data_IF_448996001009
#
_entry.id   IF_448996001009
#
_cell.length_a   1.000
_cell.length_b   1.000
_cell.length_c   1.000
_cell.angle_alpha   90.00
_cell.angle_beta   90.00
_cell.angle_gamma   90.00
#
_symmetry.space_group_name_H-M   'P 1'
#
loop_
_entity.id
_entity.type
_entity.pdbx_description
1 polymer ?
#
# COMPACT_ATOMS: atom_id res chain seq x y z
N UNK A 1 -3.18 23.40 48.46
CA UNK A 1 -4.24 23.39 46.83
C UNK A 1 -3.33 22.29 46.12
N UNK A 2 -3.73 20.83 46.30
CA UNK A 2 -3.21 19.87 45.52
C UNK A 2 -3.01 20.38 44.33
N UNK A 3 -2.11 19.47 43.49
CA UNK A 3 -1.86 19.72 42.06
C UNK A 3 -2.51 18.59 41.53
N UNK A 4 -3.81 18.90 40.81
CA UNK A 4 -4.54 17.89 39.63
C UNK A 4 -3.38 17.70 38.92
N UNK A 5 -2.97 16.35 38.96
CA UNK A 5 -2.11 15.29 37.96
C UNK A 5 -3.38 15.49 36.76
N UNK A 6 -3.27 16.55 35.73
CA UNK A 6 -3.70 16.32 34.52
C UNK A 6 -3.62 14.85 33.93
N UNK A 7 -3.87 13.89 34.24
CA UNK A 7 -3.99 12.57 33.42
C UNK A 7 -4.29 13.22 31.83
N UNK A 8 -3.06 13.14 30.77
CA UNK A 8 -2.88 13.18 29.61
C UNK A 8 -3.87 12.50 28.70
N UNK A 9 -5.43 12.65 28.83
CA UNK A 9 -5.81 11.05 28.22
C UNK A 9 -5.15 10.86 27.01
N UNK A 10 -4.91 9.76 26.62
CA UNK A 10 -4.27 9.27 25.50
C UNK A 10 -4.71 8.79 24.79
N UNK A 11 -5.33 9.88 23.99
CA UNK A 11 -6.08 9.21 22.77
C UNK A 11 -6.40 8.21 21.75
N UNK A 12 -7.14 7.46 21.70
CA UNK A 12 -7.13 5.96 20.91
C UNK A 12 -6.52 6.07 19.77
N UNK A 13 -5.32 5.74 19.85
CA UNK A 13 -4.62 5.37 18.10
C UNK A 13 -5.67 4.10 18.09
N UNK A 14 -6.03 4.07 16.66
CA UNK A 14 -6.51 2.91 15.41
C UNK A 14 -5.82 2.60 14.27
N UNK A 15 -5.88 1.96 14.03
CA UNK A 15 -6.04 0.95 12.82
C UNK A 15 -6.90 1.00 11.91
N UNK A 16 -6.93 1.69 10.84
CA UNK A 16 -8.40 1.00 9.62
C UNK A 16 -7.86 0.36 8.26
N UNK A 17 -8.38 -0.87 8.38
CA UNK A 17 -7.42 -1.40 7.12
C UNK A 17 -8.90 -1.92 5.98
N UNK A 18 -8.18 -1.52 4.95
CA UNK A 18 -9.48 -2.12 3.96
C UNK A 18 -8.96 -3.37 3.45
N UNK A 19 -10.67 -4.17 3.44
CA UNK A 19 -10.02 -5.32 3.55
C UNK A 19 -10.99 -6.39 2.46
N UNK A 20 -10.50 -7.19 1.68
CA UNK A 20 -11.38 -8.17 1.13
C UNK A 20 -12.03 -9.02 2.38
N UNK A 21 -13.11 -9.93 1.32
CA UNK A 21 -13.47 -10.95 2.06
C UNK A 21 -13.57 -12.18 1.10
N UNK A 22 -13.03 -13.73 1.41
CA UNK A 22 -13.12 -14.59 0.42
C UNK A 22 -14.81 -15.15 0.05
N UNK A 23 -14.52 -15.02 -1.19
CA UNK A 23 -16.13 -15.40 -1.63
C UNK A 23 -16.61 -16.84 -1.41
N UNK A 24 -15.84 -17.30 -0.88
CA UNK A 24 -16.53 -18.88 0.07
C UNK A 24 -17.47 -18.66 1.15
N UNK A 25 -17.06 -17.25 1.79
CA UNK A 25 -18.06 -17.20 3.10
C UNK A 25 -19.06 -16.82 2.74
N UNK A 26 -20.44 -17.21 3.29
CA UNK A 26 -21.66 -16.95 3.02
C UNK A 26 -21.74 -14.96 3.16
N UNK A 27 -22.29 -14.58 2.40
CA UNK A 27 -22.57 -13.42 2.31
C UNK A 27 -21.29 -12.09 1.80
N UNK A 28 -20.32 -12.91 1.68
CA UNK A 28 -19.24 -12.14 1.86
C UNK A 28 -19.39 -10.60 1.49
N UNK A 29 -18.73 -9.66 1.98
CA UNK A 29 -18.22 -8.59 1.73
C UNK A 29 -17.31 -7.97 1.71
N UNK A 30 -16.77 -6.82 1.33
CA UNK A 30 -15.47 -5.99 1.44
C UNK A 30 -15.79 -5.35 2.87
N UNK A 31 -14.69 -4.69 3.55
CA UNK A 31 -14.93 -4.50 5.07
C UNK A 31 -14.00 -3.44 5.27
N UNK A 32 -14.05 -2.76 6.11
CA UNK A 32 -13.00 -1.99 7.03
C UNK A 32 -12.84 -2.59 8.35
N UNK A 33 -11.66 -3.21 8.93
CA UNK A 33 -11.65 -3.56 10.23
C UNK A 33 -11.06 -2.58 10.73
N UNK A 34 -11.05 -2.30 12.23
CA UNK A 34 -10.77 -1.74 13.19
C UNK A 34 -9.67 -2.28 14.27
N UNK A 35 -8.56 -1.56 14.45
CA UNK A 35 -7.56 -2.92 15.19
C UNK A 35 -7.18 -1.05 15.98
N UNK A 36 -6.94 -1.73 17.33
CA UNK A 36 -6.48 -1.55 18.38
C UNK A 36 -4.64 -0.94 18.32
N UNK A 37 -4.06 0.17 17.97
CA UNK A 37 -3.15 0.53 18.13
C UNK A 37 -2.27 1.54 19.09
N UNK A 38 -3.16 1.33 20.10
CA UNK A 38 -2.51 2.00 21.81
C UNK A 38 -1.64 0.93 22.29
N UNK A 39 -0.12 0.85 22.11
CA UNK A 39 0.45 0.17 22.69
C UNK A 39 0.48 0.02 24.54
N UNK A 40 -0.49 0.91 25.11
CA UNK A 40 -0.72 0.85 26.32
C UNK A 40 -2.40 0.03 26.75
N UNK A 41 -2.87 0.00 25.88
CA UNK A 41 -4.35 -0.91 26.00
C UNK A 41 -3.90 -2.52 25.97
N UNK A 42 -5.03 -2.73 26.92
CA UNK A 42 -4.69 -4.31 27.25
C UNK A 42 -5.45 -5.23 25.59
N UNK A 43 -5.75 -4.40 24.98
CA UNK A 43 -6.54 -4.89 23.68
C UNK A 43 -5.74 -4.27 22.39
N UNK A 44 -4.48 -3.75 22.84
CA UNK A 44 -3.47 -3.82 21.89
C UNK A 44 -2.93 -5.09 20.68
N UNK A 45 -3.29 -4.49 19.14
CA UNK A 45 -3.10 -5.67 17.80
C UNK A 45 -4.16 -6.33 18.06
N UNK A 46 -5.18 -6.30 18.49
CA UNK A 46 -6.76 -6.75 18.61
C UNK A 46 -7.51 -5.83 17.20
N UNK A 47 -8.45 -7.22 16.39
CA UNK A 47 -9.45 -6.31 15.94
C UNK A 47 -10.14 -5.98 16.77
N UNK A 48 -10.63 -4.66 17.07
CA UNK A 48 -12.34 -4.25 17.71
C UNK A 48 -13.77 -4.51 17.14
N UNK A 49 -13.48 -4.22 15.88
CA UNK A 49 -14.26 -4.07 15.22
C UNK A 49 -13.96 -4.31 13.28
N UNK A 50 -15.48 -4.89 12.80
CA UNK A 50 -15.36 -4.78 11.01
C UNK A 50 -16.62 -3.72 11.06
N UNK A 51 -16.43 -3.29 9.77
CA UNK A 51 -17.74 -2.34 9.21
C UNK A 51 -17.78 -2.89 7.69
N UNK A 52 -18.74 -3.62 7.25
CA UNK A 52 -19.18 -3.96 6.31
C UNK A 52 -19.52 -2.65 5.07
N UNK A 53 -18.88 -2.93 3.36
CA UNK A 53 -19.56 -2.19 2.71
C UNK A 53 -20.69 -2.97 2.29
N UNK A 54 -21.97 -1.73 2.37
CA UNK A 54 -23.35 -2.12 2.03
C UNK A 54 -24.00 -2.34 0.38
N UNK A 55 -24.36 -3.43 -0.23
CA UNK A 55 -24.73 -3.39 -0.99
C UNK A 55 -25.81 -2.62 -1.23
N UNK A 56 -26.12 -2.03 -2.62
CA UNK A 56 -27.05 -1.26 -3.16
C UNK A 56 -26.99 -1.58 -4.84
N UNK A 57 -27.64 -3.04 -4.96
CA UNK A 57 -27.72 -3.06 -6.74
C UNK A 57 -28.49 -2.21 -7.52
N UNK A 58 -29.39 -1.56 -7.22
CA UNK A 58 -30.20 0.08 -8.21
C UNK A 58 -29.01 1.05 -8.12
N UNK A 59 -27.60 0.80 -7.39
CA UNK A 59 -26.60 2.38 -7.75
C UNK A 59 -25.50 1.51 -8.05
N UNK A 60 -25.43 0.46 -8.38
CA UNK A 60 -23.93 -0.52 -9.20
C UNK A 60 -23.13 -0.48 -8.04
N UNK A 61 -23.68 -0.86 -6.15
CA UNK A 61 -22.53 -0.81 -5.00
C UNK A 61 -22.78 -2.07 -5.21
N UNK A 62 -21.62 -3.20 -5.38
CA UNK A 62 -21.41 -4.20 -4.91
C UNK A 62 -20.60 -4.14 -3.58
N UNK A 63 -21.30 -4.88 -2.84
CA UNK A 63 -19.75 -4.99 -1.51
C UNK A 63 -19.15 -6.41 -1.64
N UNK A 64 -18.91 -6.99 -2.86
CA UNK A 64 -17.79 -7.83 -2.91
C UNK A 64 -17.11 -7.77 -4.24
N UNK A 65 -15.97 -8.43 -4.33
CA UNK A 65 -15.20 -8.45 -5.70
C UNK A 65 -14.55 -7.53 -6.44
N UNK A 66 -14.60 -5.95 -5.26
CA UNK A 66 -14.05 -4.68 -5.84
C UNK A 66 -12.44 -4.66 -5.98
N UNK A 67 -12.03 -6.12 -4.87
CA UNK A 67 -10.83 -5.81 -5.04
C UNK A 67 -9.93 -4.71 -3.89
N UNK A 68 -10.50 -4.56 -2.21
CA UNK A 68 -9.83 -3.35 -1.83
C UNK A 68 -8.87 -3.58 -2.35
N UNK A 69 -8.25 -2.18 -2.75
CA UNK A 69 -6.71 -1.95 -2.92
C UNK A 69 -6.30 -0.41 -2.17
N UNK A 70 -6.29 0.03 -2.30
CA UNK A 70 -5.37 1.64 -1.56
C UNK A 70 -6.90 2.34 -0.78
N UNK A 71 -6.41 3.53 0.09
CA UNK A 71 -7.20 4.28 1.07
C UNK A 71 -6.73 5.44 1.43
N UNK A 72 -7.56 6.37 2.15
CA UNK A 72 -7.09 7.47 2.57
C UNK A 72 -7.61 8.06 3.92
N UNK A 73 -7.40 8.79 4.56
CA UNK A 73 -8.28 9.57 5.56
C UNK A 73 -8.17 11.17 5.01
N UNK A 74 -8.82 11.80 5.06
CA UNK A 74 -8.97 12.89 4.85
C UNK A 74 -8.17 14.24 5.62
N UNK A 75 -7.47 15.10 5.63
CA UNK A 75 -6.34 16.46 6.26
C UNK A 75 -7.33 17.02 7.04
N UNK A 76 -8.94 16.88 7.27
CA UNK A 76 -9.75 16.96 8.62
C UNK A 76 -10.16 16.09 8.98
N UNK A 77 -9.24 14.76 8.83
CA UNK A 77 -10.17 13.31 9.60
C UNK A 77 -11.23 12.79 9.73
N UNK A 78 -12.28 13.37 9.20
CA UNK A 78 -13.23 13.72 8.78
C UNK A 78 -13.99 12.48 7.77
N UNK A 79 -13.06 12.23 6.99
CA UNK A 79 -13.71 11.07 5.54
C UNK A 79 -13.01 9.76 5.54
N UNK A 80 -12.74 9.09 5.53
CA UNK A 80 -12.17 7.32 5.25
C UNK A 80 -12.72 7.25 3.87
N UNK A 81 -11.89 7.18 2.61
CA UNK A 81 -11.74 6.91 1.46
C UNK A 81 -11.36 5.66 0.92
N UNK A 82 -12.05 5.02 0.13
CA UNK A 82 -11.12 3.90 -0.23
C UNK A 82 -11.50 3.27 -1.53
N UNK A 83 -10.67 2.39 -2.54
CA UNK A 83 -10.96 2.23 -4.25
C UNK A 83 -10.71 0.49 -4.21
N UNK A 84 -11.76 0.35 -4.97
CA UNK A 84 -11.54 -1.16 -5.42
C UNK A 84 -10.90 -1.42 -7.41
N UNK A 85 -9.70 -1.77 -6.68
CA UNK A 85 -9.29 -2.26 -7.78
C UNK A 85 -9.66 -2.41 -9.15
N UNK A 86 -10.14 -3.75 -9.19
CA UNK A 86 -11.22 -4.80 -10.13
C UNK A 86 -12.68 -4.34 -9.97
N UNK A 87 -13.07 -3.59 -9.56
CA UNK A 87 -14.85 -3.06 -9.19
C UNK A 87 -14.95 -2.69 -10.96
N UNK A 88 -14.39 -2.35 -12.29
CA UNK A 88 -14.51 -1.98 -13.39
C UNK A 88 -15.04 -3.21 -13.99
N UNK A 89 -14.53 -4.52 -13.87
CA UNK A 89 -14.87 -6.04 -14.30
C UNK A 89 -16.11 -6.24 -14.13
N UNK A 90 -16.39 -5.80 -12.58
CA UNK A 90 -18.42 -6.08 -12.59
C UNK A 90 -18.77 -5.32 -12.67
N UNK A 91 -18.21 -4.07 -13.48
CA UNK A 91 -19.44 -2.40 -13.77
C UNK A 91 -19.73 -2.14 -12.59
N UNK A 92 -19.38 -2.37 -11.36
CA UNK A 92 -19.50 -1.55 -10.43
C UNK A 92 -18.90 0.17 -9.63
N UNK A 93 -19.24 0.75 -9.24
CA UNK A 93 -18.81 1.90 -8.57
C UNK A 93 -17.46 1.46 -7.25
N UNK A 94 -16.58 2.60 -7.74
CA UNK A 94 -14.83 1.81 -8.00
C UNK A 94 -14.72 2.54 -6.41
N UNK A 95 -14.93 3.62 -6.24
CA UNK A 95 -15.04 4.67 -4.62
C UNK A 95 -15.56 4.27 -3.55
N UNK A 96 -15.49 4.31 -2.86
CA UNK A 96 -16.02 4.28 -1.29
C UNK A 96 -16.04 5.66 -0.67
N UNK A 97 -17.39 6.36 0.73
CA UNK A 97 -16.79 7.15 0.86
C UNK A 97 -17.62 7.17 2.46
N UNK A 98 -16.76 7.05 3.34
CA UNK A 98 -17.31 6.99 4.99
C UNK A 98 -16.93 8.13 5.60
N UNK A 99 -17.50 8.13 6.33
CA UNK A 99 -17.98 9.01 7.36
C UNK A 99 -16.95 8.80 8.62
N UNK A 100 -16.06 9.40 9.10
CA UNK A 100 -15.77 9.23 10.32
C UNK A 100 -15.72 9.62 11.84
N UNK A 101 -16.83 8.65 12.27
CA UNK A 101 -17.39 9.70 13.89
C UNK A 101 -16.14 10.03 15.31
N UNK A 102 -16.69 10.63 15.99
CA UNK A 102 -15.90 11.14 16.61
C UNK A 102 -14.70 10.21 17.40
N UNK A 103 -15.65 8.90 17.94
CA UNK A 103 -15.14 8.10 18.33
C UNK A 103 -14.74 6.92 17.67
N UNK A 104 -13.36 7.13 17.25
CA UNK A 104 -12.74 6.45 15.98
C UNK A 104 -12.81 4.49 16.54
N UNK A 105 -12.29 4.42 17.55
CA UNK A 105 -12.97 2.84 17.80
C UNK A 105 -14.19 2.58 17.38
N UNK A 106 -15.35 2.91 16.94
CA UNK A 106 -16.60 2.63 16.77
C UNK A 106 -17.16 2.55 14.86
N UNK A 107 -15.57 2.81 14.16
CA UNK A 107 -15.18 2.45 12.84
C UNK A 107 -15.94 3.54 11.92
N UNK A 108 -15.32 3.61 11.22
CA UNK A 108 -15.82 4.61 9.52
C UNK A 108 -17.71 3.99 9.40
N UNK A 109 -18.48 4.82 8.94
CA UNK A 109 -20.06 4.73 8.66
C UNK A 109 -20.30 4.84 6.79
N UNK A 110 -20.38 3.94 6.31
CA UNK A 110 -20.31 3.88 4.55
C UNK A 110 -21.48 5.15 4.50
N UNK A 111 -21.50 5.82 3.39
CA UNK A 111 -21.99 7.11 2.88
C UNK A 111 -22.89 6.67 1.63
N UNK A 112 -21.40 6.73 0.33
CA UNK A 112 -22.06 6.62 -1.06
C UNK A 112 -20.61 6.14 -1.65
N UNK A 113 -20.85 5.57 -2.88
CA UNK A 113 -19.64 5.25 -3.36
C UNK A 113 -20.30 5.69 -4.72
N UNK A 114 -19.00 6.36 -5.74
CA UNK A 114 -18.99 6.86 -6.81
C UNK A 114 -18.88 6.31 -7.97
N UNK A 115 -19.02 6.41 -9.23
CA UNK A 115 -19.19 6.45 -10.81
C UNK A 115 -18.34 7.49 -10.72
N UNK A 116 -16.86 6.93 -11.73
CA UNK A 116 -16.05 7.86 -11.91
C UNK A 116 -15.57 7.55 -13.77
N UNK A 117 -15.23 8.51 -14.62
CA UNK A 117 -15.02 8.58 -15.69
C UNK A 117 -13.93 7.37 -15.63
N UNK A 118 -12.76 6.81 -14.98
CA UNK A 118 -11.82 6.51 -15.44
C UNK A 118 -12.13 4.87 -14.54
N UNK A 119 -10.88 4.28 -14.30
CA UNK A 119 -11.07 2.55 -13.87
C UNK A 119 -9.70 2.61 -13.48
N UNK A 120 -10.09 1.61 -12.51
CA UNK A 120 -8.56 0.75 -11.45
C UNK A 120 -8.11 1.91 -10.60
N UNK A 121 -9.01 2.08 -9.42
CA UNK A 121 -8.22 3.46 -8.59
C UNK A 121 -7.20 2.68 -7.94
N UNK A 122 -6.07 3.18 -7.39
CA UNK A 122 -4.74 2.80 -7.04
C UNK A 122 -4.71 3.91 -6.00
N UNK A 123 -3.67 4.64 -5.96
CA UNK A 123 -3.34 5.78 -5.17
C UNK A 123 -4.24 6.64 -4.33
N UNK A 124 -4.20 7.17 -3.44
CA UNK A 124 -4.89 8.37 -2.77
C UNK A 124 -4.13 8.92 -1.60
N UNK A 125 -4.16 10.13 -2.12
CA UNK A 125 -3.68 11.11 -1.05
C UNK A 125 -4.77 12.33 -0.67
N UNK A 126 -4.31 12.81 0.56
CA UNK A 126 -5.36 13.66 1.40
C UNK A 126 -4.70 15.02 0.79
N UNK A 127 -5.01 16.18 0.13
CA UNK A 127 -4.59 17.39 0.00
C UNK A 127 -5.16 18.26 0.40
N UNK A 128 -6.22 18.58 1.14
CA UNK A 128 -6.45 19.32 2.12
C UNK A 128 -8.18 19.46 2.54
N UNK A 129 -8.74 19.49 3.66
CA UNK A 129 -10.22 19.20 4.02
C UNK A 129 -10.47 17.80 3.57
N UNK A 130 -11.55 17.72 2.83
CA UNK A 130 -12.60 16.72 2.54
C UNK A 130 -12.19 16.35 0.77
N UNK A 131 -10.49 16.48 0.76
CA UNK A 131 -10.42 16.30 -0.56
C UNK A 131 -9.40 15.54 -0.76
N UNK A 132 -9.00 14.50 -2.46
CA UNK A 132 -7.99 13.79 -2.48
C UNK A 132 -7.74 13.85 -3.84
N UNK A 133 -6.40 13.41 -4.04
CA UNK A 133 -6.15 13.02 -5.40
C UNK A 133 -5.91 11.74 -5.30
N UNK A 134 -6.42 11.02 -6.74
CA UNK A 134 -6.47 10.19 -6.70
C UNK A 134 -6.07 9.48 -7.90
N UNK A 135 -4.79 8.71 -8.38
CA UNK A 135 -4.45 7.69 -9.21
C UNK A 135 -5.66 6.85 -10.01
N UNK A 136 -5.90 7.18 -11.20
CA UNK A 136 -6.86 5.89 -12.38
C UNK A 136 -5.93 5.21 -12.98
N UNK A 137 -5.76 4.00 -12.76
CA UNK A 137 -4.32 3.26 -13.78
C UNK A 137 -4.91 3.02 -14.72
N UNK A 138 -5.88 3.21 -15.17
CA UNK A 138 -6.70 2.64 -16.83
C UNK A 138 -8.13 3.57 -16.81
N UNK A 139 -8.22 3.62 -18.39
CA UNK A 139 -9.38 3.77 -18.61
C UNK A 139 -10.65 2.91 -18.53
N UNK A 140 -11.37 2.74 -18.45
CA UNK A 140 -12.74 2.30 -18.79
C UNK A 140 -12.95 0.88 -19.40
N UNK A 141 -11.88 0.81 -19.92
CA UNK A 141 -11.59 -0.96 -20.88
C UNK A 141 -10.31 -1.38 -20.46
N UNK A 142 -9.91 -0.97 -19.32
CA UNK A 142 -8.70 -0.91 -18.37
C UNK A 142 -7.30 -1.31 -18.93
N UNK A 143 -7.39 -0.47 -20.00
CA UNK A 143 -6.04 0.20 -20.56
C UNK A 143 -5.59 1.53 -20.65
N UNK A 144 -4.44 2.32 -21.28
CA UNK A 144 -3.83 3.89 -20.59
C UNK A 144 -4.86 4.16 -21.99
N UNK A 145 -4.81 5.96 -21.87
CA UNK A 145 -4.42 6.45 -20.80
C UNK A 145 -5.66 6.80 -19.63
N UNK A 146 -5.07 6.14 -17.80
CA UNK A 146 -5.23 6.40 -17.48
C UNK A 146 -5.64 7.58 -17.22
N UNK A 147 -5.78 8.43 -15.61
CA UNK A 147 -6.26 9.48 -15.29
C UNK A 147 -5.80 9.99 -13.74
N UNK A 148 -5.83 11.46 -13.41
CA UNK A 148 -5.92 11.83 -12.44
C UNK A 148 -7.06 12.60 -11.50
N UNK A 149 -7.61 11.86 -10.53
CA UNK A 149 -8.89 12.52 -10.20
C UNK A 149 -8.84 13.73 -8.94
N UNK A 150 -9.29 14.70 -8.55
CA UNK A 150 -9.78 15.67 -7.63
C UNK A 150 -10.56 15.10 -7.31
N UNK A 151 -11.09 14.37 -6.07
CA UNK A 151 -12.19 14.16 -5.50
C UNK A 151 -12.67 14.93 -4.06
N UNK A 152 -13.89 15.31 -4.29
CA UNK A 152 -14.00 16.43 -2.64
C UNK A 152 -15.38 15.36 -2.27
N UNK A 153 -14.74 14.84 -0.82
CA UNK A 153 -15.71 13.56 -0.27
C UNK A 153 -16.80 14.46 0.61
N UNK A 154 -16.76 16.10 0.89
CA UNK A 154 -18.33 16.55 0.78
C UNK A 154 -19.36 16.93 -0.44
N UNK A 155 -18.45 17.37 -1.28
CA UNK A 155 -19.81 17.59 -2.12
C UNK A 155 -19.93 16.26 -3.19
N UNK A 156 -19.53 15.12 -3.04
CA UNK A 156 -19.42 14.23 -3.93
C UNK A 156 -18.94 14.37 -5.37
N UNK A 157 -17.93 15.39 -5.57
CA UNK A 157 -17.51 15.52 -6.52
C UNK A 157 -16.60 14.86 -7.36
N UNK A 158 -16.57 14.22 -8.60
CA UNK A 158 -14.60 14.51 -9.09
C UNK A 158 -14.37 14.92 -10.35
N UNK A 159 -13.21 15.28 -10.07
CA UNK A 159 -12.65 15.64 -11.82
C UNK A 159 -11.57 15.64 -11.97
N UNK A 160 -11.24 15.67 -13.27
CA UNK A 160 -9.56 15.13 -13.79
C UNK A 160 -8.65 16.86 -13.34
N UNK A 161 -7.48 16.07 -12.77
CA UNK A 161 -6.85 17.56 -12.69
C UNK A 161 -5.58 17.31 -13.71
N UNK A 162 -5.80 16.90 -14.75
CA UNK A 162 -5.19 16.94 -16.06
C UNK A 162 -5.52 17.60 -17.24
N UNK A 163 -4.74 18.76 -17.79
CA UNK A 163 -5.05 20.07 -18.60
C UNK A 163 -5.44 18.85 -20.05
N UNK A 164 -4.89 18.19 -20.74
CA UNK A 164 -5.06 17.10 -21.59
C UNK A 164 -4.88 15.58 -21.63
N UNK A 165 -5.40 14.97 -20.48
CA UNK A 165 -5.52 13.52 -20.28
C UNK A 165 -5.40 12.54 -21.46
N UNK A 166 -5.71 12.93 -22.85
CA UNK A 166 -6.24 11.82 -23.76
C UNK A 166 -4.22 12.20 -24.22
N UNK A 167 -3.78 13.29 -24.36
CA UNK A 167 -2.43 13.31 -24.85
C UNK A 167 -0.96 12.26 -24.18
N UNK A 168 -1.30 12.23 -22.85
CA UNK A 168 -0.50 11.12 -22.48
C UNK A 168 -0.56 9.39 -22.59
N UNK A 169 0.51 9.34 -23.96
CA UNK A 169 0.73 7.95 -24.24
C UNK A 169 1.30 6.85 -23.33
N UNK A 170 0.93 5.95 -23.12
CA UNK A 170 0.93 4.62 -22.20
C UNK A 170 1.44 5.20 -20.89
N UNK A 171 -0.49 6.36 -20.22
CA UNK A 171 -0.30 6.57 -18.95
C UNK A 171 -0.72 5.28 -17.69
N UNK A 172 -0.60 4.76 -16.85
CA UNK A 172 -1.18 4.11 -16.48
C UNK A 172 -0.87 4.32 -14.62
N UNK A 173 -0.76 5.51 -14.60
CA UNK A 173 -0.25 6.26 -13.10
C UNK A 173 -0.46 5.45 -11.92
N UNK A 174 0.00 5.01 -10.86
CA UNK A 174 -0.13 4.05 -9.78
C UNK A 174 0.56 5.21 -8.63
N UNK A 175 1.21 5.06 -8.14
CA UNK A 175 1.95 5.42 -6.81
C UNK A 175 2.22 6.99 -7.22
N UNK A 176 2.23 7.88 -6.18
CA UNK A 176 2.35 9.22 -6.75
C UNK A 176 2.92 10.15 -5.36
N UNK A 177 3.20 11.12 -5.51
CA UNK A 177 3.91 11.97 -4.31
C UNK A 177 3.32 13.78 -4.69
N UNK A 178 3.57 14.29 -3.77
CA UNK A 178 3.07 15.73 -4.02
C UNK A 178 3.75 16.70 -3.28
N UNK A 179 4.69 17.50 -3.88
CA UNK A 179 6.18 18.51 -3.59
C UNK A 179 5.07 19.79 -2.81
N UNK A 180 5.98 20.34 -2.27
CA UNK A 180 5.77 21.66 -1.41
C UNK A 180 4.87 22.40 -2.15
N UNK A 181 5.09 22.42 -3.47
CA UNK A 181 4.93 23.73 -4.47
C UNK A 181 3.95 22.93 -5.34
N UNK A 182 2.83 21.88 -4.56
CA UNK A 182 1.82 21.32 -5.40
C UNK A 182 2.17 20.65 -6.68
N UNK A 183 3.44 20.61 -7.28
CA UNK A 183 3.33 19.44 -8.57
C UNK A 183 3.97 18.68 -8.11
N UNK A 184 3.70 17.69 -8.33
CA UNK A 184 3.45 16.04 -8.06
C UNK A 184 4.35 15.48 -9.27
N UNK A 185 4.77 13.68 -8.69
CA UNK A 185 5.26 13.15 -9.38
C UNK A 185 4.36 11.16 -9.30
N UNK A 186 4.36 10.90 -10.82
CA UNK A 186 3.60 9.59 -11.06
C UNK A 186 4.65 8.52 -11.29
N UNK A 187 4.48 7.54 -10.77
CA UNK A 187 4.93 6.44 -11.47
C UNK A 187 3.95 5.59 -12.31
N UNK A 188 4.18 5.19 -13.20
CA UNK A 188 3.55 4.38 -14.46
C UNK A 188 3.80 3.09 -14.23
N UNK A 189 3.43 2.09 -13.89
CA UNK A 189 3.18 0.56 -13.53
C UNK A 189 3.07 -0.29 -14.55
N UNK A 190 1.83 -0.44 -14.71
CA UNK A 190 1.07 -1.88 -15.89
C UNK A 190 0.22 -1.26 -16.81
N UNK A 191 0.09 -1.88 -17.59
CA UNK A 191 -1.78 -1.98 -18.38
C UNK A 191 -2.10 -2.89 -18.05
N UNK A 192 -3.13 -2.90 -17.20
CA UNK A 192 -3.92 -3.62 -16.56
C UNK A 192 -4.60 -5.11 -17.31
N UNK A 193 -4.96 -4.56 -18.51
CA UNK A 193 -5.82 -5.71 -19.10
C UNK A 193 -4.78 -6.83 -19.50
N UNK A 194 -3.42 -6.45 -19.71
CA UNK A 194 -2.18 -7.07 -19.69
C UNK A 194 -2.32 -8.57 -18.53
N UNK A 195 -2.82 -8.48 -17.50
CA UNK A 195 -3.12 -8.86 -16.83
C UNK A 195 -3.97 -9.69 -16.69
N UNK A 196 -5.00 -9.92 -17.32
CA UNK A 196 -5.83 -10.87 -18.22
C UNK A 196 -6.22 -11.97 -18.48
N UNK A 197 -4.57 -12.16 -18.95
CA UNK A 197 -4.19 -12.92 -19.93
C UNK A 197 -3.91 -14.91 -19.56
N UNK A 198 -3.35 -15.34 -20.01
CA UNK A 198 -2.70 -16.65 -19.45
C UNK A 198 -1.41 -16.91 -19.67
N UNK A 199 -0.31 -16.03 -20.01
CA UNK A 199 0.74 -15.80 -20.14
C UNK A 199 1.67 -14.60 -19.62
N UNK A 200 2.22 -15.42 -18.54
CA UNK A 200 2.91 -13.51 -18.04
C UNK A 200 4.00 -13.02 -18.52
N UNK A 201 4.66 -13.66 -19.68
CA UNK A 201 5.25 -13.04 -20.90
C UNK A 201 5.12 -11.97 -21.25
N UNK A 202 3.66 -11.92 -21.61
CA UNK A 202 3.00 -10.52 -22.08
C UNK A 202 2.23 -9.84 -21.30
N UNK A 203 2.72 -9.85 -20.14
CA UNK A 203 2.18 -8.75 -19.32
C UNK A 203 3.13 -7.33 -19.63
N UNK A 204 3.21 -6.11 -19.99
CA UNK A 204 3.64 -4.90 -20.27
C UNK A 204 3.35 -4.12 -19.39
N UNK A 205 4.98 -3.85 -18.85
CA UNK A 205 5.47 -2.89 -17.26
C UNK A 205 5.09 -1.67 -18.35
N UNK A 206 5.34 -0.85 -17.61
CA UNK A 206 6.11 0.90 -18.40
C UNK A 206 7.24 1.28 -17.62
N UNK A 207 7.79 2.23 -18.55
CA UNK A 207 9.17 2.46 -18.04
C UNK A 207 8.73 3.64 -18.16
N UNK A 208 8.40 4.16 -17.10
CA UNK A 208 8.26 5.95 -16.74
C UNK A 208 7.78 6.74 -15.71
N UNK A 209 8.30 7.59 -15.12
CA UNK A 209 7.68 8.32 -13.92
C UNK A 209 7.33 9.99 -14.99
N UNK A 210 6.56 10.64 -14.15
CA UNK A 210 6.10 11.87 -14.91
C UNK A 210 6.46 12.67 -13.97
N UNK A 211 6.22 13.86 -14.23
CA UNK A 211 6.69 15.27 -13.77
C UNK A 211 5.67 16.34 -13.82
N UNK A 212 4.46 16.49 -13.12
CA UNK A 212 3.24 17.36 -13.19
C UNK A 212 3.33 18.87 -12.42
N UNK A 213 3.10 19.80 -13.30
CA UNK A 213 3.07 20.81 -12.64
C UNK A 213 1.65 21.11 -12.16
N UNK A 214 1.92 21.95 -10.76
CA UNK A 214 0.61 22.15 -9.92
C UNK A 214 -0.68 22.48 -10.94
N UNK A 215 -0.85 22.86 -12.14
CA UNK A 215 -1.86 23.54 -12.75
C UNK A 215 -2.33 21.91 -13.70
N UNK A 216 -1.21 20.87 -13.34
CA UNK A 216 -1.62 19.22 -14.21
C UNK A 216 -1.48 19.30 -15.51
N UNK A 217 -0.09 20.26 -15.34
CA UNK A 217 0.69 20.04 -17.06
C UNK A 217 1.94 19.05 -16.79
N UNK A 218 2.25 18.60 -17.68
CA UNK A 218 3.24 17.68 -17.88
C UNK A 218 4.63 18.41 -18.61
N UNK A 219 5.44 17.86 -17.32
CA UNK A 219 6.63 19.23 -17.69
C UNK A 219 7.42 18.21 -18.09
N UNK A 220 7.36 16.74 -17.60
CA UNK A 220 8.76 16.01 -18.09
C UNK A 220 7.94 14.37 -17.75
N UNK A 221 8.83 13.87 -18.93
CA UNK A 221 8.75 11.95 -18.55
C UNK A 221 10.29 11.89 -18.24
N UNK A 222 10.39 10.37 -17.38
CA UNK A 222 11.62 10.31 -17.20
C UNK A 222 11.57 9.06 -17.61
N UNK A 223 12.45 8.94 -18.38
CA UNK A 223 12.02 7.52 -19.54
C UNK A 223 13.19 6.42 -18.90
N UNK A 224 13.12 5.38 -18.48
CA UNK A 224 14.23 4.13 -18.29
C UNK A 224 14.24 3.11 -19.13
N UNK A 225 15.51 2.70 -19.20
CA UNK A 225 15.57 1.32 -20.17
C UNK A 225 15.48 0.49 -19.85
N UNK A 226 14.66 -0.43 -20.30
CA UNK A 226 14.27 -1.89 -20.07
C UNK A 226 15.62 -2.42 -20.73
N UNK A 227 16.45 -3.41 -19.81
CA UNK A 227 17.37 -4.68 -20.20
C UNK A 227 16.39 -5.66 -20.61
N UNK A 228 17.14 -6.37 -21.85
CA UNK A 228 16.53 -8.00 -22.15
C UNK A 228 17.67 -8.81 -21.75
N UNK A 229 19.03 -8.29 -21.38
CA UNK A 229 20.20 -9.28 -20.64
C UNK A 229 19.63 -10.04 -19.49
N UNK A 230 20.00 -11.36 -19.74
CA UNK A 230 19.52 -12.91 -19.21
C UNK A 230 20.49 -11.69 -17.31
N UNK A 231 19.25 -12.26 -16.59
CA UNK A 231 19.53 -12.15 -15.07
C UNK A 231 19.36 -10.50 -14.45
N UNK A 232 19.25 -9.67 -15.71
CA UNK A 232 19.26 -8.09 -15.47
C UNK A 232 17.70 -8.26 -15.09
N UNK A 233 16.80 -8.82 -15.29
CA UNK A 233 15.34 -8.72 -14.59
C UNK A 233 14.62 -10.16 -14.25
N UNK A 234 13.59 -10.00 -13.92
CA UNK A 234 13.60 -11.07 -13.25
C UNK A 234 12.59 -11.82 -14.42
N UNK A 235 12.50 -11.72 -15.69
CA UNK A 235 11.86 -12.91 -16.65
C UNK A 235 10.21 -12.79 -16.68
N UNK A 236 9.64 -11.85 -16.14
CA UNK A 236 8.65 -11.36 -16.67
C UNK A 236 7.79 -10.50 -16.95
N UNK A 237 6.86 -10.76 -17.76
CA UNK A 237 6.25 -9.28 -18.95
C UNK A 237 7.69 -9.09 -20.01
N UNK A 238 7.33 -7.65 -20.24
CA UNK A 238 8.18 -6.66 -20.96
C UNK A 238 7.88 -5.38 -19.93
N UNK A 239 9.05 -4.72 -20.25
CA UNK A 239 9.40 -3.52 -19.40
C UNK A 239 10.05 -3.64 -17.47
N UNK A 240 10.16 -2.23 -17.19
CA UNK A 240 10.39 -2.21 -15.52
C UNK A 240 9.31 -2.56 -14.76
N UNK A 241 8.44 -1.21 -14.82
CA UNK A 241 7.54 -0.59 -14.07
C UNK A 241 7.61 -0.54 -12.80
N UNK A 242 6.90 0.68 -11.90
CA UNK A 242 7.00 1.28 -11.11
C UNK A 242 5.86 1.38 -10.42
N UNK A 243 5.75 0.99 -9.21
CA UNK A 243 4.62 1.08 -8.30
C UNK A 243 4.29 2.00 -7.41
N UNK A 244 5.34 2.99 -7.05
CA UNK A 244 5.69 4.21 -6.36
C UNK A 244 6.45 5.28 -7.03
N UNK A 245 6.38 5.91 -5.83
CA UNK A 245 7.64 7.43 -6.26
C UNK A 245 7.28 8.44 -5.08
N UNK A 246 8.38 8.28 -4.16
CA UNK A 246 8.32 8.71 -3.28
C UNK A 246 9.51 9.98 -2.67
N UNK A 247 8.50 11.17 -2.39
CA UNK A 247 9.60 12.28 -2.87
C UNK A 247 10.41 12.68 -1.66
N UNK A 248 12.08 13.02 -1.76
CA UNK A 248 12.58 13.61 -0.44
C UNK A 248 11.88 14.54 0.49
N UNK A 249 11.41 14.32 1.44
CA UNK A 249 11.00 15.68 2.98
C UNK A 249 12.05 16.76 3.08
N UNK A 250 11.36 18.20 2.07
CA UNK A 250 12.69 19.33 2.34
C UNK A 250 13.35 19.46 1.47
N UNK A 251 13.73 18.25 0.39
CA UNK A 251 15.22 18.24 -0.37
C UNK A 251 15.11 19.44 -1.30
N UNK A 252 15.74 20.30 -1.89
CA UNK A 252 15.75 21.60 -2.19
C UNK A 252 16.01 21.45 -3.56
N UNK A 253 16.58 20.17 -4.29
CA UNK A 253 16.35 19.58 -5.17
C UNK A 253 15.15 18.82 -5.74
N UNK A 254 14.20 18.94 -4.92
CA UNK A 254 12.61 18.27 -5.27
C UNK A 254 13.29 17.17 -6.11
N UNK A 255 14.02 15.84 -4.95
CA UNK A 255 14.25 14.51 -5.61
C UNK A 255 13.45 13.56 -5.04
N UNK A 256 13.74 12.68 -5.80
CA UNK A 256 12.41 11.09 -5.22
C UNK A 256 12.96 10.23 -5.70
N UNK A 257 12.64 9.09 -4.83
CA UNK A 257 12.87 7.48 -5.33
C UNK A 257 11.62 6.94 -6.09
N UNK A 258 12.24 5.85 -6.61
CA UNK A 258 11.30 4.80 -7.21
C UNK A 258 12.01 3.86 -7.84
N UNK A 259 11.57 2.63 -7.12
CA UNK A 259 12.29 1.00 -7.17
C UNK A 259 11.49 0.06 -8.13
N UNK A 260 12.23 -0.19 -9.33
CA UNK A 260 11.17 -0.97 -10.38
C UNK A 260 11.40 -2.25 -10.08
N UNK A 261 10.12 -2.73 -10.25
CA UNK A 261 9.15 -3.66 -10.27
C UNK A 261 10.12 -5.10 -11.00
N UNK A 262 10.90 -5.18 -12.34
CA UNK A 262 11.18 -6.19 -12.66
C UNK A 262 13.06 -6.17 -12.42
N UNK A 263 13.61 -4.92 -12.09
CA UNK A 263 15.13 -4.84 -12.57
C UNK A 263 15.53 -4.82 -11.01
N UNK A 264 14.56 -4.30 -10.03
CA UNK A 264 15.07 -4.34 -8.43
C UNK A 264 15.99 -2.90 -8.41
N UNK A 265 15.84 -2.60 -9.42
CA UNK A 265 17.10 -1.23 -9.06
C UNK A 265 16.42 0.38 -8.39
N UNK A 266 16.78 0.39 -7.11
CA UNK A 266 16.50 1.78 -7.13
C UNK A 266 17.09 3.27 -7.69
N UNK A 267 16.24 4.00 -7.98
CA UNK A 267 16.39 5.07 -8.49
C UNK A 267 15.93 6.44 -8.59
N UNK A 268 17.10 7.29 -8.38
CA UNK A 268 16.95 9.02 -7.97
C UNK A 268 16.21 9.62 -9.06
N UNK A 269 15.05 10.53 -9.35
CA UNK A 269 14.50 11.23 -9.87
C UNK A 269 14.83 12.57 -9.14
N UNK A 270 14.27 14.23 -9.96
CA UNK A 270 14.18 15.26 -9.85
C UNK A 270 13.86 16.02 -10.57
N UNK A 271 13.67 17.12 -10.16
CA UNK A 271 13.37 18.44 -11.02
C UNK A 271 14.53 18.91 -12.24
N UNK A 272 15.64 18.35 -11.44
CA UNK A 272 17.25 19.15 -11.85
C UNK A 272 17.97 17.84 -12.64
N UNK A 273 17.16 16.43 -12.16
CA UNK A 273 17.94 15.17 -12.96
C UNK A 273 17.69 15.56 -14.48
N UNK A 274 18.08 15.25 -15.13
CA UNK A 274 17.72 15.32 -16.90
C UNK A 274 17.52 13.85 -17.22
N UNK A 275 18.35 12.89 -16.39
CA UNK A 275 17.97 11.47 -16.80
C UNK A 275 18.15 10.75 -15.21
N UNK A 276 17.00 9.43 -15.58
CA UNK A 276 17.45 9.14 -14.07
C UNK A 276 18.48 8.24 -14.09
N UNK A 277 18.80 8.44 -12.41
CA UNK A 277 20.24 8.08 -11.98
C UNK A 277 19.60 6.27 -11.11
N UNK A 278 20.56 5.63 -11.71
CA UNK A 278 20.38 3.96 -11.16
C UNK A 278 21.75 4.30 -9.38
N UNK A 279 20.78 4.35 -8.34
CA UNK A 279 21.45 4.27 -7.07
C UNK A 279 21.86 3.46 -6.25
N UNK A 280 21.17 2.45 -6.75
CA UNK A 280 21.08 0.94 -5.59
C UNK A 280 20.70 -0.17 -6.20
N UNK A 281 21.67 -1.23 -5.81
CA UNK A 281 20.67 -2.70 -6.58
C UNK A 281 20.55 -3.18 -5.16
N UNK A 282 19.10 -3.27 -5.21
CA UNK A 282 18.50 -3.77 -4.12
C UNK A 282 18.52 -5.57 -4.66
N UNK A 283 18.75 -5.82 -5.24
CA UNK A 283 18.57 -7.57 -5.18
C UNK A 283 19.99 -7.80 -4.64
N UNK A 284 21.11 -7.00 -4.49
CA UNK A 284 22.04 -7.93 -3.69
C UNK A 284 21.57 -8.31 -2.05
N UNK A 285 20.26 -8.15 -1.46
CA UNK A 285 19.70 -8.76 -0.05
C UNK A 285 19.62 -9.95 -0.40
N UNK A 286 19.45 -10.74 -1.49
CA UNK A 286 18.96 -11.81 -2.47
C UNK A 286 19.86 -12.37 -2.96
N UNK A 287 21.11 -11.71 -3.07
CA UNK A 287 22.48 -12.62 -3.63
C UNK A 287 22.43 -12.04 -5.14
N UNK A 288 21.83 -11.08 -5.69
CA UNK A 288 21.45 -10.33 -6.72
C UNK A 288 20.61 -11.66 -7.28
N UNK A 289 19.75 -12.23 -7.25
CA UNK A 289 18.52 -12.81 -7.33
C UNK A 289 17.10 -11.68 -7.87
N UNK A 290 17.23 -11.65 -9.28
CA UNK A 290 15.89 -10.08 -9.59
C UNK A 290 14.33 -11.12 -9.20
N UNK A 291 13.43 -10.49 -9.09
CA UNK A 291 11.54 -11.13 -8.49
C UNK A 291 11.39 -9.61 -8.97
N UNK A 292 10.28 -10.42 -9.40
CA UNK A 292 9.03 -9.19 -9.07
C UNK A 292 9.22 -8.10 -7.84
N UNK A 293 9.24 -6.87 -7.90
CA UNK A 293 9.02 -6.37 -6.70
C UNK A 293 7.80 -5.34 -6.13
N UNK A 294 7.43 -5.34 -4.95
CA UNK A 294 6.30 -4.05 -5.00
C UNK A 294 7.20 -2.85 -4.92
N UNK A 295 8.50 -2.72 -3.99
CA UNK A 295 9.23 -1.32 -3.98
C UNK A 295 8.77 -0.30 -3.37
N UNK A 296 7.65 -0.50 -2.43
CA UNK A 296 6.69 0.30 -1.83
C UNK A 296 7.71 1.40 -0.81
N UNK A 297 7.35 2.47 -0.87
CA UNK A 297 8.56 3.29 -0.22
C UNK A 297 7.87 4.41 0.88
N UNK A 298 8.20 4.27 1.89
CA UNK A 298 8.39 5.28 3.06
C UNK A 298 9.40 6.40 3.82
N UNK A 299 9.29 7.54 3.61
CA UNK A 299 10.75 8.06 3.84
C UNK A 299 10.26 8.89 5.01
N UNK A 300 11.39 9.24 6.17
CA UNK A 300 10.78 9.67 7.43
C UNK A 300 10.79 11.62 7.10
N UNK A 301 9.88 12.15 7.93
CA UNK A 301 10.10 13.51 7.72
C UNK A 301 11.35 14.34 8.04
N UNK A 302 12.26 13.82 8.06
CA UNK A 302 13.19 14.83 8.23
C UNK A 302 14.61 14.19 6.61
N UNK A 303 13.73 13.33 6.15
CA UNK A 303 14.36 12.76 4.89
C UNK A 303 15.43 11.84 4.96
N UNK A 304 16.04 11.49 6.05
CA UNK A 304 16.92 11.09 6.21
C UNK A 304 17.41 9.09 6.02
N UNK A 305 16.00 8.34 6.18
CA UNK A 305 15.81 7.59 6.68
C UNK A 305 14.72 6.92 5.18
N UNK A 306 15.04 5.48 4.97
CA UNK A 306 14.13 4.96 4.22
C UNK A 306 13.56 3.69 4.63
N UNK A 307 12.41 3.52 4.75
CA UNK A 307 11.71 2.11 4.92
C UNK A 307 11.31 1.18 2.85
N UNK A 308 11.21 0.33 3.33
CA UNK A 308 10.70 -0.12 1.43
C UNK A 308 10.52 -1.84 2.16
N UNK A 309 9.38 -2.20 1.51
CA UNK A 309 8.64 -3.40 1.42
C UNK A 309 10.07 -4.12 -0.45
N UNK A 310 10.82 -5.42 -0.03
CA UNK A 310 10.70 -5.12 -1.35
C UNK A 310 10.76 -7.06 -1.83
N UNK A 311 10.68 -7.52 -3.04
CA UNK A 311 10.49 -9.12 -3.11
C UNK A 311 9.30 -9.53 -2.58
N UNK A 312 8.77 -8.87 -1.98
CA UNK A 312 7.26 -10.11 -1.34
C UNK A 312 7.82 -10.27 -0.09
N UNK A 313 8.56 -10.25 0.37
CA UNK A 313 9.73 -10.84 1.85
C UNK A 313 10.52 -9.76 2.71
N UNK A 314 11.39 -9.03 2.07
CA UNK A 314 11.94 -8.32 2.70
C UNK A 314 11.44 -7.09 3.22
N UNK A 315 11.97 -6.51 4.18
CA UNK A 315 11.61 -4.98 4.95
C UNK A 315 13.31 -4.40 4.96
N UNK A 316 13.16 -3.38 4.70
CA UNK A 316 14.27 -2.76 4.02
C UNK A 316 14.42 -1.37 4.69
N UNK A 317 15.53 -1.02 5.82
CA UNK A 317 15.73 0.56 6.13
C UNK A 317 16.80 0.46 5.14
N UNK A 318 17.24 2.02 4.79
CA UNK A 318 18.29 2.12 4.31
C UNK A 318 18.44 3.84 5.25
N UNK A 319 19.91 4.65 5.12
CA UNK A 319 20.30 5.74 5.10
C UNK A 319 20.55 6.62 3.70
N UNK A 320 19.44 7.51 3.69
CA UNK A 320 19.65 8.27 2.40
C UNK A 320 19.84 9.74 2.54
N UNK A 321 20.98 9.96 3.84
CA UNK A 321 21.41 11.62 4.23
C UNK A 321 22.05 12.11 2.57
N UNK A 322 23.03 11.08 2.11
CA UNK A 322 23.22 11.35 0.66
C UNK A 322 22.21 10.45 -0.30
N UNK A 323 21.37 11.54 -1.15
CA UNK A 323 20.27 10.36 -1.91
C UNK A 323 21.30 9.78 -2.85
N UNK A 324 22.46 10.58 -3.29
CA UNK A 324 22.92 9.45 -4.51
C UNK A 324 23.58 8.36 -4.47
N UNK A 325 23.76 8.18 -2.78
CA UNK A 325 24.43 6.75 -2.45
C UNK A 325 24.01 6.04 -1.07
N UNK A 326 22.70 5.75 -1.24
CA UNK A 326 21.79 4.99 -0.37
C UNK A 326 22.50 4.05 0.72
N UNK A 327 22.50 3.43 1.98
CA UNK A 327 22.75 2.54 2.41
C UNK A 327 22.05 1.91 3.21
N UNK A 328 22.04 0.29 3.24
CA UNK A 328 21.43 -0.44 4.25
C UNK A 328 21.75 -0.17 5.34
N UNK A 329 21.24 0.01 6.34
CA UNK A 329 21.32 -0.02 7.70
C UNK A 329 20.76 -1.64 8.74
N UNK A 330 19.72 -2.05 8.09
CA UNK A 330 18.70 -3.44 8.45
C UNK A 330 17.85 -4.16 7.17
N UNK A 331 18.06 -5.19 7.39
CA UNK A 331 16.97 -5.91 6.52
C UNK A 331 16.81 -7.00 7.28
N UNK A 332 15.17 -7.03 7.56
CA UNK A 332 14.39 -8.10 7.84
C UNK A 332 14.03 -9.10 6.81
N UNK A 333 13.85 -10.34 7.06
CA UNK A 333 13.16 -11.17 6.10
C UNK A 333 12.83 -12.32 6.83
N UNK A 334 11.41 -12.38 6.15
CA UNK A 334 10.49 -12.76 6.67
C UNK A 334 10.63 -14.78 6.23
N UNK A 335 11.56 -14.62 5.54
CA UNK A 335 11.30 -16.15 5.29
C UNK A 335 12.51 -16.94 6.81
N UNK A 336 13.48 -15.75 7.25
CA UNK A 336 14.71 -16.73 7.50
C UNK A 336 14.73 -16.17 8.74
N UNK A 337 14.25 -15.06 9.21
CA UNK A 337 14.39 -14.06 10.45
C UNK A 337 14.13 -15.13 11.56
N UNK A 338 15.12 -15.28 12.67
CA UNK A 338 15.06 -16.54 13.84
C UNK A 338 13.88 -15.62 14.34
N UNK A 339 13.97 -14.22 14.87
CA UNK A 339 12.06 -13.80 15.58
C UNK A 339 11.14 -14.57 15.11
N UNK A 340 10.90 -15.08 13.93
CA UNK A 340 9.61 -15.42 13.40
C UNK A 340 9.62 -17.37 13.48
N UNK A 341 10.98 -17.66 14.31
CA UNK A 341 10.85 -19.52 14.38
C UNK A 341 10.10 -19.61 15.55
N UNK A 342 9.29 -18.88 16.38
CA UNK A 342 8.05 -19.09 17.12
C UNK A 342 6.69 -18.68 16.55
N UNK A 343 6.43 -18.45 15.75
CA UNK A 343 5.41 -17.51 14.96
C UNK A 343 4.81 -18.83 13.82
N UNK A 344 3.65 -19.29 14.31
CA UNK A 344 2.90 -20.27 13.36
C UNK A 344 1.66 -19.08 12.53
N UNK A 345 1.80 -19.42 11.25
CA UNK A 345 0.60 -18.95 10.34
C UNK A 345 -0.29 -20.17 9.78
N UNK A 346 -1.59 -19.52 9.89
CA UNK A 346 -3.08 -20.62 9.79
C UNK A 346 -2.76 -20.21 8.02
N UNK A 347 -2.04 -21.49 7.10
CA UNK A 347 -2.17 -21.35 6.14
C UNK A 347 -3.39 -21.16 5.52
N UNK A 348 -4.01 -20.26 4.60
CA UNK A 348 -5.59 -19.85 4.30
C UNK A 348 -5.75 -20.67 3.21
N UNK A 349 -4.94 -21.92 2.18
CA UNK A 349 -5.34 -22.49 1.75
C UNK A 349 -5.26 -23.98 1.72
N UNK A 350 -4.20 -24.31 2.92
CA UNK A 350 -4.28 -25.61 2.98
C UNK A 350 -5.07 -26.05 4.50
N UNK A 351 -5.42 -24.59 4.95
CA UNK A 351 -5.71 -25.00 6.31
C UNK A 351 -4.89 -25.49 7.88
N UNK A 352 -3.72 -25.73 7.28
CA UNK A 352 -2.63 -26.13 8.28
C UNK A 352 -1.78 -24.87 8.81
N UNK A 353 -1.16 -25.40 10.23
CA UNK A 353 -0.52 -24.38 10.92
C UNK A 353 1.12 -24.74 10.55
N UNK A 354 1.61 -23.49 9.87
CA UNK A 354 3.00 -23.73 9.26
C UNK A 354 3.83 -22.49 9.97
N UNK A 355 4.98 -22.79 9.94
CA UNK A 355 5.74 -21.60 10.04
C UNK A 355 5.77 -20.46 8.66
N UNK A 356 6.86 -19.20 8.76
CA UNK A 356 6.85 -18.50 7.64
C UNK A 356 7.96 -19.35 7.01
N UNK A 357 8.90 -19.64 7.55
CA UNK A 357 10.00 -21.26 6.94
C UNK A 357 8.95 -21.84 5.80
N UNK A 358 8.22 -22.53 6.19
CA UNK A 358 7.72 -23.63 6.00
C UNK A 358 6.56 -23.55 4.56
N UNK A 359 6.05 -21.88 5.20
CA UNK A 359 4.68 -21.09 3.90
C UNK A 359 6.28 -20.69 2.74
N UNK A 360 7.56 -19.95 3.39
CA UNK A 360 7.91 -19.63 2.03
C UNK A 360 8.70 -20.75 1.26
N UNK A 361 9.47 -22.08 1.70
CA UNK A 361 9.68 -22.67 1.09
C UNK A 361 8.54 -23.58 0.17
N UNK A 362 7.45 -23.76 0.20
CA UNK A 362 6.32 -23.90 -0.52
C UNK A 362 6.10 -22.74 -1.72
N UNK A 363 6.72 -21.48 -1.39
CA UNK A 363 5.91 -20.22 -2.44
C UNK A 363 7.00 -19.49 -3.13
N UNK A 364 7.84 -20.16 -3.03
CA UNK A 364 9.12 -19.82 -3.88
C UNK A 364 9.94 -18.46 -3.40
N UNK A 365 10.03 -18.45 -1.70
CA UNK A 365 10.15 -17.75 -1.13
C UNK A 365 9.67 -16.19 -1.21
N UNK A 366 8.37 -16.05 -1.40
CA UNK A 366 7.76 -14.70 -1.20
C UNK A 366 6.50 -15.16 0.12
N UNK A 367 6.33 -14.38 0.31
CA UNK A 367 5.13 -14.05 2.10
C UNK A 367 4.39 -12.81 2.19
N UNK A 368 4.39 -11.86 0.83
CA UNK A 368 3.64 -11.54 -0.06
C UNK A 368 3.68 -9.76 0.81
N UNK A 369 5.00 -9.55 1.04
CA UNK A 369 4.90 -7.91 1.70
C UNK A 369 5.28 -7.24 0.46
N UNK A 370 4.03 -6.11 1.04
CA UNK A 370 3.50 -4.99 -0.02
C UNK A 370 3.24 -3.65 0.58
N UNK A 371 2.08 -3.80 1.17
CA UNK A 371 1.84 -1.92 2.31
C UNK A 371 2.75 -2.19 3.03
N UNK A 372 3.40 -1.00 3.26
CA UNK A 372 4.11 -0.31 4.14
C UNK A 372 3.58 1.28 4.70
N UNK A 373 3.32 1.25 5.71
CA UNK A 373 3.13 2.66 6.51
C UNK A 373 3.88 3.18 7.56
N UNK A 374 4.39 4.26 7.69
CA UNK A 374 5.21 4.80 8.62
C UNK A 374 4.53 6.03 9.13
N UNK A 375 3.57 6.23 9.79
CA UNK A 375 2.66 7.11 10.64
C UNK A 375 3.75 8.24 10.56
N UNK A 376 3.15 9.59 10.91
CA UNK A 376 4.52 10.82 11.62
C UNK A 376 4.55 10.85 12.69
N UNK A 377 5.26 10.73 13.59
CA UNK A 377 5.61 10.82 14.83
C UNK A 377 5.51 9.31 15.20
N UNK A 378 5.67 8.32 14.91
CA UNK A 378 5.27 6.72 15.13
C UNK A 378 6.45 6.59 15.35
N UNK A 379 7.47 5.81 16.14
CA UNK A 379 8.69 5.18 15.83
C UNK A 379 8.15 3.68 15.41
N UNK A 380 6.63 3.28 15.60
CA UNK A 380 6.29 1.68 14.86
C UNK A 380 6.00 2.15 13.06
N UNK A 381 5.85 1.05 12.68
CA UNK A 381 5.95 1.17 11.36
C UNK A 381 5.12 0.06 10.63
N UNK A 382 3.77 -0.56 10.42
CA UNK A 382 2.89 -1.28 9.56
C UNK A 382 3.84 -2.05 8.32
N UNK A 383 3.41 -3.37 8.06
CA UNK A 383 3.66 -4.22 7.03
C UNK A 383 2.15 -5.04 6.66
N UNK A 384 1.78 -4.71 5.20
CA UNK A 384 0.36 -5.85 5.22
C UNK A 384 1.40 -6.87 4.08
N UNK A 385 1.30 -8.03 4.12
CA UNK A 385 1.54 -9.51 3.31
C UNK A 385 0.67 -9.52 2.51
N UNK A 386 0.23 -9.10 1.81
CA UNK A 386 -0.72 -9.42 0.72
C UNK A 386 -0.45 -8.54 -0.34
N UNK A 387 -0.95 -8.94 -1.97
CA UNK A 387 -0.18 -7.99 -2.94
C UNK A 387 -2.25 -7.92 -3.35
N UNK A 388 -2.29 -8.95 -4.18
CA UNK A 388 -3.35 -8.88 -5.11
C UNK A 388 -3.85 -10.74 -5.41
N UNK A 389 -5.05 -11.26 -5.46
CA UNK A 389 -5.56 -12.40 -5.78
C UNK A 389 -6.06 -12.75 -7.05
N UNK A 390 -5.99 -11.53 -7.78
CA UNK A 390 -6.21 -11.96 -9.22
C UNK A 390 -5.35 -11.67 -10.50
N UNK A 391 -5.41 -12.17 -12.05
CA UNK A 391 -4.95 -12.19 -12.65
C UNK A 391 -2.99 -12.19 -12.87
N UNK A 392 -2.14 -12.48 -14.04
CA UNK A 392 -1.30 -12.95 -14.04
C UNK A 392 0.12 -12.83 -13.11
N UNK A 393 0.54 -11.64 -12.56
CA UNK A 393 1.19 -11.07 -11.16
C UNK A 393 0.44 -11.39 -9.86
N UNK A 394 -0.41 -12.05 -9.52
CA UNK A 394 -1.04 -12.53 -8.48
C UNK A 394 -0.07 -13.10 -7.39
N UNK A 395 -0.08 -12.79 -5.95
CA UNK A 395 0.51 -12.53 -4.74
C UNK A 395 -0.62 -12.75 -3.39
N UNK A 396 -1.40 -13.42 -3.11
CA UNK A 396 -2.24 -13.46 -2.42
C UNK A 396 -1.32 -13.67 -0.63
N UNK A 397 -0.31 -13.63 -0.95
CA UNK A 397 0.65 -13.50 0.78
C UNK A 397 0.40 -14.39 1.71
N UNK A 398 0.80 -14.42 3.21
CA UNK A 398 0.50 -14.61 3.80
C UNK A 398 -1.01 -14.41 4.50
N UNK A 399 -1.87 -13.01 4.13
CA UNK A 399 -3.04 -12.47 4.21
C UNK A 399 -2.99 -11.90 5.93
N UNK A 400 -2.01 -11.26 6.07
CA UNK A 400 -1.73 -10.45 7.53
C UNK A 400 -0.76 -9.21 7.47
N UNK A 401 -1.11 -8.81 9.02
CA UNK A 401 -0.78 -7.50 9.20
C UNK A 401 0.32 -7.65 9.85
N UNK A 402 1.21 -6.61 10.06
CA UNK A 402 2.67 -7.17 11.23
C UNK A 402 3.12 -5.41 11.46
N UNK A 403 3.48 -5.42 12.39
CA UNK A 403 4.05 -3.77 13.15
C UNK A 403 5.67 -4.31 13.50
N UNK A 404 6.18 -3.55 13.17
CA UNK A 404 8.00 -3.30 13.21
C UNK A 404 7.63 -1.34 14.15
N UNK A 405 8.97 -2.06 15.47
CA UNK A 405 8.96 -0.76 16.34
C UNK A 405 11.00 -0.23 15.91
N UNK A 406 10.79 0.83 15.21
CA UNK A 406 12.20 1.28 15.33
C UNK A 406 13.59 1.53 16.61
N UNK A 407 14.37 1.34 16.10
CA UNK A 407 14.82 2.15 17.97
C UNK A 407 14.88 3.75 17.48
N UNK A 408 15.51 4.01 18.69
CA UNK A 408 15.75 5.81 18.76
C UNK A 408 16.78 6.44 17.86
N UNK A 409 17.75 6.24 17.49
CA UNK A 409 18.50 5.97 16.76
C UNK A 409 17.82 5.94 14.79
N UNK A 410 17.49 5.17 14.50
CA UNK A 410 16.55 5.09 13.12
C UNK A 410 17.32 4.14 12.48
N UNK A 411 18.04 3.42 13.19
CA UNK A 411 19.56 2.30 12.21
C UNK A 411 19.22 0.65 12.42
N UNK A 412 18.11 0.75 13.46
CA UNK A 412 17.40 -0.65 13.54
C UNK A 412 15.74 -1.03 13.63
N UNK A 413 15.20 -1.74 13.64
CA UNK A 413 14.02 -2.25 14.22
C UNK A 413 13.70 -3.63 14.62
N UNK A 414 12.62 -3.91 15.16
CA UNK A 414 12.55 -5.21 15.79
C UNK A 414 10.76 -5.43 15.81
N UNK A 415 10.33 -6.84 15.31
CA UNK A 415 9.39 -7.24 15.36
C UNK A 415 8.07 -7.69 16.40
N UNK A 416 7.47 -6.62 16.38
CA UNK A 416 6.29 -6.45 17.43
C UNK A 416 5.75 -7.72 17.69
N UNK A 417 5.74 -8.52 18.89
CA UNK A 417 4.81 -10.07 18.89
C UNK A 417 3.95 -10.01 19.47
N UNK A 418 3.50 -8.83 19.96
CA UNK A 418 2.19 -7.84 20.84
C UNK A 418 1.51 -8.19 19.95
N UNK A 419 1.59 -6.99 18.92
CA UNK A 419 0.75 -6.47 17.83
C UNK A 419 0.14 -7.96 17.09
N UNK A 420 -0.64 -8.61 17.11
CA UNK A 420 -1.11 -10.35 16.51
C UNK A 420 -2.68 -9.65 15.88
N UNK A 421 -3.26 -8.95 14.77
CA UNK A 421 -4.82 -9.21 14.14
C UNK A 421 -4.99 -10.37 13.56
N UNK A 422 -3.91 -11.37 13.11
CA UNK A 422 -3.77 -12.33 12.33
C UNK A 422 -4.32 -13.43 12.86
N UNK A 423 -4.10 -13.77 14.15
CA UNK A 423 -4.39 -15.20 14.05
C UNK A 423 -4.56 -15.20 15.68
N UNK A 424 -5.34 -16.38 16.33
CA UNK A 424 -5.78 -16.77 17.97
C UNK A 424 -4.38 -17.23 18.23
N UNK A 425 -4.32 -17.21 19.22
CA UNK A 425 -3.39 -17.51 20.40
C UNK A 425 -3.85 -18.57 21.17
N UNK A 426 -3.41 -19.94 20.96
CA UNK A 426 -3.77 -20.94 21.48
C UNK A 426 -3.07 -20.57 23.37
N UNK A 427 -3.73 -19.79 24.07
CA UNK A 427 -3.19 -19.75 25.60
C UNK A 427 -4.63 -20.63 26.01
N UNK A 428 -4.54 -21.23 26.67
CA UNK A 428 -5.44 -22.27 27.78
C UNK A 428 -6.74 -21.55 27.78
N UNK A 429 -7.45 -22.47 27.51
CA UNK A 429 -9.10 -23.01 28.20
C UNK A 429 -10.16 -22.13 28.34
N UNK A 430 -9.73 -20.80 28.46
CA UNK A 430 -11.22 -19.80 29.07
C UNK A 430 -11.26 -18.10 28.14
N UNK A 431 -10.23 -18.13 26.97
CA UNK A 431 -10.72 -17.03 26.75
C UNK A 431 -11.97 -17.02 25.22
N UNK A 432 -12.24 -15.39 25.36
CA UNK A 432 -13.23 -15.14 24.37
C UNK A 432 -12.44 -14.86 23.10
N UNK A 433 -13.18 -15.95 22.10
CA UNK A 433 -12.97 -15.83 20.41
C UNK A 433 -12.62 -14.29 20.35
N UNK A 434 -11.55 -13.77 20.01
CA UNK A 434 -11.01 -12.38 19.56
C UNK A 434 -11.55 -12.53 17.62
N UNK A 435 -11.70 -11.45 17.51
CA UNK A 435 -12.08 -11.33 15.67
C UNK A 435 -10.41 -11.62 15.25
N UNK A 436 -10.13 -12.48 14.31
CA UNK A 436 -8.69 -12.35 13.12
C UNK A 436 -9.17 -12.29 11.82
N UNK A 437 -8.18 -11.61 11.03
CA UNK A 437 -8.26 -11.89 9.80
C UNK A 437 -8.21 -13.21 9.20
N UNK A 438 -7.92 -14.05 9.13
CA UNK A 438 -7.55 -15.50 9.27
C UNK A 438 -9.55 -16.26 9.75
N UNK A 439 -10.09 -15.55 10.90
CA UNK A 439 -11.40 -16.27 11.45
C UNK A 439 -12.62 -15.44 10.40
N UNK A 440 -11.81 -14.54 9.41
CA UNK A 440 -12.90 -13.91 8.89
C UNK A 440 -12.33 -14.10 7.19
N UNK A 441 -11.56 -15.12 7.12
CA UNK A 441 -11.23 -15.47 5.55
C UNK A 441 -10.74 -14.05 4.80
N UNK A 442 -9.88 -13.26 5.70
CA UNK A 442 -9.75 -11.92 5.17
C UNK A 442 -9.00 -11.78 4.45
N UNK A 443 -8.77 -10.84 3.22
CA UNK A 443 -7.48 -10.17 2.88
C UNK A 443 -7.15 -8.67 2.84
N UNK A 444 -6.74 -8.49 3.77
CA UNK A 444 -6.24 -7.67 4.37
C UNK A 444 -5.00 -6.74 3.11
N UNK A 445 -5.99 -5.41 2.95
CA UNK A 445 -4.90 -4.50 1.68
C UNK A 445 -3.97 -3.60 1.93
N UNK A 446 -4.93 -2.47 2.57
CA UNK A 446 -4.46 -1.34 2.97
C UNK A 446 -4.38 -0.84 4.37
N UNK A 447 -4.11 0.28 4.71
CA UNK A 447 -4.19 0.66 5.85
C UNK A 447 -3.66 2.29 6.36
N UNK A 448 -4.56 2.44 7.20
CA UNK A 448 -4.67 4.36 7.44
C UNK A 448 -4.36 4.31 9.24
N UNK A 449 -3.92 4.84 9.10
CA UNK A 449 -3.63 5.45 11.07
C UNK A 449 -4.40 6.62 11.55
N UNK A 450 -5.04 6.43 12.44
CA UNK A 450 -5.50 7.33 13.22
C UNK A 450 -5.27 7.58 14.49
N UNK A 451 -5.39 8.76 14.98
CA UNK A 451 -4.97 8.62 16.84
C UNK A 451 -6.05 10.18 17.08
N UNK A 452 -6.89 10.47 17.19
CA UNK A 452 -7.64 11.44 17.51
C UNK A 452 -7.77 12.29 18.75
#
# INVERSE_FOLDING_TARGET
MERKDFHLIAYPAVLYIWSGQDVSVSNAADFVAIIDFNESSSTYGQILKTVYLVSNISDRVGQSGNEPHHSAISSDETYYISGGLLSFLLQQKQIFVWRIPQNVRDGPHFLYAMDVPDACPDEFLAIGGAKFLVSMMCNKNGDSPGNVLLIDAEAATATSILNNASTFVNFNPHGFTRLNDKSLFFADYIRPVTLLGNDSSKIVFRNTVRYLSADGSLERTFQFNFSNEYGETSGVGQGIGFMDVKSIPNDPQKRAYSCGTNDNILYLIGSRITEPLAVFDISEVNNYVKRISAGLISISSDGTRLLMTFQMRFIILFNITQPEYPIILHVFDFCYDQTLDSVSILNSDTNETITFREYCAHNNNITGSHVLLHPNGENRFIVMNYFLKAGLAQFAGTRSVHVFKLNEQLTNFTYEFRFNPNFQFNYTSQQQQHLTFHSLNAYPHHVQYLQL
#
